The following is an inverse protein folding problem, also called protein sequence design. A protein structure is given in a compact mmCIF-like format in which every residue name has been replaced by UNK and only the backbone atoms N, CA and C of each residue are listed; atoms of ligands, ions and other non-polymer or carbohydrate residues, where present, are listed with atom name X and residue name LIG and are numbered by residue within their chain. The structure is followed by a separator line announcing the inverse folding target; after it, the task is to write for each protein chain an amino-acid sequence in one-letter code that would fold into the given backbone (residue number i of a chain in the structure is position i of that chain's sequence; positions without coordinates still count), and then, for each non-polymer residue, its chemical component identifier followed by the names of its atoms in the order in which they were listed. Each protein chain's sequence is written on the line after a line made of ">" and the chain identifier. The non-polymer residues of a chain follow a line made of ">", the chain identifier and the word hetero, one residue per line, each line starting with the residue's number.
data_IF_183969453780
#
_entry.id   IF_183969453780
#
_cell.length_a   1.000
_cell.length_b   1.000
_cell.length_c   1.000
_cell.angle_alpha   90.00
_cell.angle_beta   90.00
_cell.angle_gamma   90.00
#
_symmetry.space_group_name_H-M   'P 1'
#
loop_
_entity.id
_entity.type
_entity.pdbx_description
1 polymer ?
#
# COMPACT_ATOMS: atom_id res chain seq x y z
N UNK A 1 -26.39 -12.04 -17.89
CA UNK A 1 -25.03 -12.18 -16.41
C UNK A 1 -24.48 -10.74 -15.98
N UNK A 2 -24.20 -10.86 -14.83
CA UNK A 2 -23.39 -9.53 -14.03
C UNK A 2 -22.19 -9.56 -14.95
N UNK A 3 -22.20 -7.99 -15.35
CA UNK A 3 -20.89 -7.37 -15.70
C UNK A 3 -19.66 -8.11 -15.52
N UNK A 4 -18.22 -7.68 -16.04
CA UNK A 4 -17.02 -8.10 -15.64
C UNK A 4 -16.29 -7.62 -14.47
N UNK A 5 -17.01 -6.18 -14.44
CA UNK A 5 -16.67 -5.59 -12.99
C UNK A 5 -17.40 -6.25 -11.80
N UNK A 6 -18.66 -6.09 -11.50
CA UNK A 6 -19.57 -6.64 -10.69
C UNK A 6 -18.53 -8.18 -10.37
N UNK A 7 -18.03 -9.18 -11.31
CA UNK A 7 -17.81 -10.21 -11.06
C UNK A 7 -16.28 -10.09 -10.26
N UNK A 8 -15.40 -9.53 -10.66
CA UNK A 8 -14.12 -9.37 -9.79
C UNK A 8 -14.54 -8.41 -8.31
N UNK A 9 -15.53 -7.25 -8.53
CA UNK A 9 -15.34 -6.78 -7.39
C UNK A 9 -16.25 -7.41 -6.09
N UNK A 10 -17.20 -8.04 -6.28
CA UNK A 10 -18.37 -8.34 -5.41
C UNK A 10 -18.31 -9.77 -4.79
N UNK A 11 -17.04 -10.49 -5.06
CA UNK A 11 -16.83 -11.62 -4.12
C UNK A 11 -15.30 -11.63 -3.83
N UNK A 12 -15.09 -11.45 -2.63
CA UNK A 12 -13.95 -11.89 -1.95
C UNK A 12 -13.05 -12.62 -2.57
N UNK A 13 -14.14 -14.22 -2.43
CA UNK A 13 -13.07 -15.79 -3.02
C UNK A 13 -12.64 -15.03 -4.15
N UNK A 14 -13.60 -14.82 -5.51
CA UNK A 14 -13.00 -13.97 -6.93
C UNK A 14 -11.76 -13.39 -6.62
N UNK A 15 -11.58 -12.36 -6.13
CA UNK A 15 -10.53 -11.53 -6.00
C UNK A 15 -9.64 -12.11 -5.44
N UNK A 16 -9.67 -12.80 -4.45
CA UNK A 16 -8.07 -13.45 -3.75
C UNK A 16 -8.10 -14.43 -4.47
N UNK A 17 -8.50 -15.19 -5.42
CA UNK A 17 -8.39 -16.08 -6.53
C UNK A 17 -7.39 -15.74 -7.39
N UNK A 18 -8.32 -14.50 -7.86
CA UNK A 18 -7.37 -14.34 -9.45
C UNK A 18 -5.88 -13.30 -9.06
N UNK A 19 -5.93 -12.68 -7.34
CA UNK A 19 -4.69 -12.10 -7.23
C UNK A 19 -3.73 -13.26 -6.84
N UNK A 20 -4.00 -14.43 -6.20
CA UNK A 20 -3.01 -15.42 -6.47
C UNK A 20 -2.27 -16.05 -7.53
N UNK A 21 -2.96 -16.20 -8.49
CA UNK A 21 -2.98 -17.26 -9.81
C UNK A 21 -2.41 -15.99 -10.56
N UNK A 22 -1.69 -14.61 -10.23
CA UNK A 22 -0.97 -13.92 -10.62
C UNK A 22 0.42 -14.06 -10.33
N UNK A 23 1.23 -15.37 -9.49
CA UNK A 23 2.03 -16.01 -9.42
C UNK A 23 2.73 -17.14 -10.02
N UNK A 24 1.41 -17.29 -10.83
CA UNK A 24 1.23 -18.77 -11.67
C UNK A 24 0.24 -19.75 -11.52
N UNK A 25 0.74 -20.61 -12.26
CA UNK A 25 -0.45 -21.59 -11.98
C UNK A 25 -0.55 -22.70 -10.55
N UNK A 26 -1.61 -23.03 -10.09
CA UNK A 26 -1.65 -23.67 -9.22
C UNK A 26 -2.67 -25.08 -9.34
N UNK A 27 -2.33 -25.84 -8.11
CA UNK A 27 -3.33 -26.65 -7.43
C UNK A 27 -4.14 -26.37 -6.75
N UNK A 28 -5.72 -26.60 -7.01
CA UNK A 28 -7.28 -26.83 -6.18
C UNK A 28 -6.73 -26.73 -4.12
N UNK A 29 -5.87 -27.72 -4.53
CA UNK A 29 -5.31 -27.99 -3.04
C UNK A 29 -4.42 -26.45 -2.08
N UNK A 30 -3.74 -26.19 -3.09
CA UNK A 30 -3.01 -24.74 -2.91
C UNK A 30 -3.67 -23.40 -2.68
N UNK A 31 -5.05 -23.43 -3.38
CA UNK A 31 -5.68 -22.11 -3.31
C UNK A 31 -7.08 -22.62 -2.22
N UNK A 32 -6.70 -23.80 -2.06
CA UNK A 32 -7.80 -24.31 -0.57
C UNK A 32 -6.88 -23.93 0.76
N UNK A 33 -5.57 -24.11 0.62
CA UNK A 33 -4.74 -23.49 1.90
C UNK A 33 -4.41 -22.31 2.62
N UNK A 34 -3.95 -21.41 1.05
CA UNK A 34 -3.71 -20.25 0.79
C UNK A 34 -4.80 -19.52 1.39
N UNK A 35 -6.01 -19.64 0.77
CA UNK A 35 -6.89 -18.71 1.42
C UNK A 35 -8.07 -19.20 2.64
N UNK A 36 -7.55 -20.09 3.47
CA UNK A 36 -8.11 -20.55 4.58
C UNK A 36 -9.98 -20.74 3.89
N UNK A 37 -10.25 -21.25 3.16
CA UNK A 37 -11.63 -21.29 2.94
C UNK A 37 -12.19 -22.44 2.95
N UNK A 38 -13.39 -22.75 4.01
CA UNK A 38 -14.28 -23.68 3.52
C UNK A 38 -14.00 -23.86 2.48
N UNK A 39 -13.98 -25.80 2.63
CA UNK A 39 -13.81 -26.93 1.13
C UNK A 39 -14.85 -26.80 0.18
N UNK A 40 -16.02 -26.32 0.52
CA UNK A 40 -17.62 -26.48 0.04
C UNK A 40 -17.70 -25.44 -0.92
N UNK A 41 -16.90 -24.12 -0.93
CA UNK A 41 -17.45 -22.69 -1.54
C UNK A 41 -16.25 -22.34 -2.66
N UNK A 42 -15.01 -23.23 -2.98
CA UNK A 42 -14.49 -22.59 -4.20
C UNK A 42 -14.43 -22.55 -5.18
N UNK A 43 -14.90 -24.27 -5.77
CA UNK A 43 -14.69 -24.40 -7.25
C UNK A 43 -16.37 -23.84 -7.70
N UNK A 44 -17.38 -23.28 -7.31
CA UNK A 44 -18.18 -22.65 -8.01
C UNK A 44 -17.82 -21.36 -8.46
N UNK A 45 -16.97 -20.76 -7.53
CA UNK A 45 -15.98 -19.20 -8.04
C UNK A 45 -15.04 -19.39 -8.73
N UNK A 46 -13.98 -20.45 -8.73
CA UNK A 46 -13.65 -20.73 -9.91
C UNK A 46 -14.79 -21.03 -11.27
N UNK A 47 -15.38 -21.64 -11.35
CA UNK A 47 -15.96 -22.05 -12.56
C UNK A 47 -16.68 -20.51 -13.17
N UNK A 48 -17.29 -19.80 -11.97
CA UNK A 48 -17.66 -18.08 -12.75
C UNK A 48 -16.66 -17.50 -13.10
N UNK A 49 -15.09 -17.64 -13.23
CA UNK A 49 -13.85 -16.85 -13.27
C UNK A 49 -14.04 -17.70 -15.05
N UNK A 50 -13.92 -19.25 -14.92
CA UNK A 50 -13.86 -19.47 -15.95
C UNK A 50 -14.79 -19.31 -17.05
N UNK A 51 -15.81 -19.31 -16.99
CA UNK A 51 -17.05 -18.94 -17.84
C UNK A 51 -16.72 -17.75 -18.48
N UNK A 52 -16.26 -17.04 -17.51
CA UNK A 52 -15.94 -15.29 -18.18
C UNK A 52 -14.52 -15.23 -18.90
N UNK A 53 -13.80 -16.09 -18.88
CA UNK A 53 -12.27 -16.36 -19.58
C UNK A 53 -11.42 -15.72 -18.72
N UNK A 54 -11.26 -15.69 -17.89
CA UNK A 54 -10.53 -14.92 -16.76
C UNK A 54 -8.98 -16.16 -15.92
N UNK A 55 -10.02 -17.36 -15.60
CA UNK A 55 -8.98 -18.47 -15.43
C UNK A 55 -9.19 -19.64 -16.52
N UNK A 56 -8.72 -20.57 -16.71
CA UNK A 56 -8.30 -21.64 -16.73
C UNK A 56 -7.57 -22.99 -16.47
N UNK A 57 -8.60 -23.80 -16.11
CA UNK A 57 -7.81 -25.73 -15.87
C UNK A 57 -6.66 -25.75 -16.59
N UNK A 58 -5.49 -25.97 -16.51
CA UNK A 58 -4.26 -26.82 -17.11
C UNK A 58 -4.18 -27.99 -16.39
N UNK A 59 -5.10 -29.06 -16.61
CA UNK A 59 -4.97 -30.38 -16.17
C UNK A 59 -5.22 -30.40 -14.61
N UNK A 60 -4.10 -30.82 -13.47
CA UNK A 60 -4.79 -30.34 -12.19
C UNK A 60 -4.46 -28.93 -11.66
N UNK A 61 -4.30 -28.40 -12.63
CA UNK A 61 -4.20 -26.84 -11.96
C UNK A 61 -4.94 -25.58 -12.44
N UNK A 62 -4.78 -24.42 -11.91
CA UNK A 62 -5.70 -23.25 -12.36
C UNK A 62 -4.33 -22.27 -12.74
N UNK A 63 -4.72 -21.53 -13.84
CA UNK A 63 -3.92 -20.52 -14.39
C UNK A 63 -4.79 -19.11 -14.64
N UNK A 64 -4.35 -18.07 -14.87
CA UNK A 64 -5.16 -16.81 -15.42
C UNK A 64 -4.83 -17.06 -16.83
N UNK A 65 -5.82 -16.42 -17.76
CA UNK A 65 -5.84 -16.22 -19.07
C UNK A 65 -5.07 -15.04 -19.20
N UNK A 66 -4.82 -14.96 -20.75
CA UNK A 66 -3.96 -13.37 -20.77
C UNK A 66 -5.17 -12.06 -20.73
N UNK A 67 -6.34 -12.44 -20.46
CA UNK A 67 -7.20 -11.73 -19.68
C UNK A 67 -7.51 -11.35 -18.37
N UNK A 68 -7.40 -13.01 -17.89
CA UNK A 68 -7.30 -12.62 -16.07
C UNK A 68 -5.82 -11.78 -15.98
N UNK A 69 -5.07 -12.08 -16.95
CA UNK A 69 -3.34 -11.68 -16.22
C UNK A 69 -3.81 -9.72 -16.35
N UNK A 70 -4.36 -9.42 -17.62
CA UNK A 70 -4.50 -7.81 -17.17
C UNK A 70 -5.58 -7.61 -16.36
N UNK A 71 -6.54 -8.20 -15.91
CA UNK A 71 -7.63 -7.41 -14.96
C UNK A 71 -6.99 -7.83 -13.51
N UNK A 72 -6.33 -8.95 -13.38
CA UNK A 72 -5.58 -9.59 -11.70
C UNK A 72 -4.69 -8.36 -11.94
N UNK A 73 -3.66 -8.13 -12.54
CA UNK A 73 -2.34 -6.39 -12.63
C UNK A 73 -3.17 -5.26 -12.18
N UNK A 74 -4.28 -5.22 -12.77
CA UNK A 74 -5.33 -3.96 -12.38
C UNK A 74 -5.81 -4.19 -10.83
N UNK A 75 -6.33 -5.12 -11.02
CA UNK A 75 -6.98 -4.71 -9.30
C UNK A 75 -6.12 -5.14 -8.38
N UNK A 76 -4.71 -5.44 -8.66
CA UNK A 76 -3.97 -5.44 -7.29
C UNK A 76 -3.93 -4.33 -6.45
N UNK A 77 -3.41 -3.51 -6.94
CA UNK A 77 -3.32 -1.85 -6.81
C UNK A 77 -4.91 -1.14 -6.25
N UNK A 78 -5.56 -1.43 -7.16
CA UNK A 78 -6.93 -1.22 -6.39
C UNK A 78 -7.35 -1.41 -5.18
N UNK A 79 -7.03 -3.03 -5.08
CA UNK A 79 -7.13 -3.92 -3.61
C UNK A 79 -6.36 -3.36 -2.85
N UNK A 80 -4.97 -2.66 -3.13
CA UNK A 80 -4.22 -2.49 -2.12
C UNK A 80 -4.57 -0.91 -1.88
N UNK A 81 -4.46 -0.18 -2.65
CA UNK A 81 -5.68 1.31 -1.99
C UNK A 81 -6.41 1.41 -1.16
N UNK A 82 -7.26 0.55 -1.19
CA UNK A 82 -8.83 0.39 -0.99
C UNK A 82 -8.22 0.02 0.52
N UNK A 83 -7.39 -1.17 0.73
CA UNK A 83 -6.91 -1.53 1.91
C UNK A 83 -6.69 -0.44 2.71
N UNK A 84 -5.21 0.23 1.97
CA UNK A 84 -4.96 1.53 2.87
C UNK A 84 -5.65 2.21 3.65
N UNK A 85 -6.76 2.88 2.68
CA UNK A 85 -7.74 4.10 2.79
C UNK A 85 -8.74 2.89 4.07
N UNK A 86 -8.92 2.19 4.28
CA UNK A 86 -9.79 1.25 5.40
C UNK A 86 -9.28 1.02 6.25
N UNK A 87 -8.21 1.01 6.38
CA UNK A 87 -6.76 0.63 7.49
C UNK A 87 -7.21 1.98 8.78
N UNK A 88 -7.00 2.91 7.88
CA UNK A 88 -6.50 4.23 8.47
C UNK A 88 -7.80 5.63 7.91
N UNK A 89 -8.77 5.30 7.86
CA UNK A 89 -9.85 5.89 7.43
C UNK A 89 -10.57 6.91 8.20
N UNK A 90 -9.90 7.19 9.30
CA UNK A 90 -10.26 8.73 10.18
C UNK A 90 -9.38 9.38 9.66
N UNK A 91 -7.69 8.78 10.06
CA UNK A 91 -6.52 9.59 9.43
C UNK A 91 -6.56 10.26 7.88
N UNK A 92 -7.35 9.44 7.19
CA UNK A 92 -7.45 10.17 5.72
C UNK A 92 -8.81 11.06 5.56
N UNK A 93 -9.47 11.07 6.51
CA UNK A 93 -11.04 12.00 6.71
C UNK A 93 -10.54 13.11 6.95
N UNK A 94 -9.54 13.08 8.54
CA UNK A 94 -9.25 14.38 9.35
C UNK A 94 -8.14 14.87 8.52
N UNK A 95 -7.46 14.67 7.81
CA UNK A 95 -6.35 15.49 6.73
C UNK A 95 -6.48 15.92 5.65
N UNK A 96 -6.14 17.46 5.07
CA UNK A 96 -6.18 17.98 3.80
C UNK A 96 -5.39 17.16 2.55
N UNK A 97 -5.83 16.24 1.79
CA UNK A 97 -5.17 15.48 0.89
C UNK A 97 -4.64 16.75 -0.36
N UNK A 98 -5.17 17.54 -0.23
CA UNK A 98 -4.59 18.68 -1.49
C UNK A 98 -3.16 19.52 -1.71
N UNK A 99 -2.93 18.87 -0.12
CA UNK A 99 -1.29 19.23 -0.17
C UNK A 99 -0.77 18.39 -0.83
N UNK A 100 -1.23 17.20 -1.34
CA UNK A 100 -0.05 16.07 -1.44
C UNK A 100 -0.16 16.12 -3.04
N UNK A 101 0.99 16.30 -3.47
CA UNK A 101 1.05 15.95 -5.07
C UNK A 101 0.48 14.81 -5.75
N UNK A 102 -0.74 15.35 -6.84
CA UNK A 102 -1.64 14.22 -7.23
C UNK A 102 -0.51 12.31 -7.89
N UNK A 103 0.74 13.29 -7.95
CA UNK A 103 1.31 11.28 -8.46
C UNK A 103 1.72 10.88 -6.95
N UNK A 104 1.78 11.21 -5.85
CA UNK A 104 1.93 10.62 -5.06
C UNK A 104 0.98 10.07 -4.09
N UNK A 105 -0.18 10.55 -4.48
CA UNK A 105 -1.82 10.04 -4.15
C UNK A 105 -2.05 8.80 -5.12
N UNK A 106 -1.49 8.95 -6.16
CA UNK A 106 -1.87 7.67 -7.04
C UNK A 106 -0.82 6.40 -6.54
N UNK A 107 0.09 6.60 -5.52
CA UNK A 107 0.73 5.54 -4.84
C UNK A 107 0.60 5.33 -3.75
N UNK A 108 -0.49 5.91 -3.10
CA UNK A 108 -0.89 5.54 -1.84
C UNK A 108 -0.93 4.20 -1.41
N UNK A 109 -0.98 3.01 -2.22
CA UNK A 109 -0.97 1.56 -2.19
C UNK A 109 0.29 0.99 -1.83
N UNK A 110 1.25 2.26 -1.62
CA UNK A 110 2.79 1.90 -1.63
C UNK A 110 2.98 2.04 0.43
N UNK A 111 1.86 2.43 0.93
CA UNK A 111 2.03 2.34 2.54
C UNK A 111 1.35 1.05 3.24
N UNK A 112 0.87 0.26 2.15
CA UNK A 112 0.07 -1.21 2.82
C UNK A 112 0.94 -1.46 3.96
N UNK A 113 2.30 -1.70 4.42
CA UNK A 113 2.55 -2.28 5.75
C UNK A 113 3.30 -0.52 6.53
N UNK A 114 2.30 0.03 6.89
CA UNK A 114 2.69 1.06 7.29
C UNK A 114 1.74 1.34 9.00
N UNK A 115 2.63 1.56 9.97
CA UNK A 115 2.12 1.91 11.56
C UNK A 115 1.56 3.08 11.61
N UNK A 116 0.79 4.01 12.07
CA UNK A 116 0.51 4.90 12.29
C UNK A 116 1.13 4.66 14.35
N UNK A 117 1.91 6.01 14.57
CA UNK A 117 1.98 6.37 15.74
C UNK A 117 1.45 7.44 15.91
N UNK A 118 0.31 7.57 17.03
CA UNK A 118 -0.15 8.51 17.51
C UNK A 118 0.02 8.72 19.30
N UNK A 119 0.05 10.31 19.77
CA UNK A 119 0.42 9.53 21.31
C UNK A 119 -0.97 11.02 21.94
N UNK A 120 -1.20 11.02 22.82
CA UNK A 120 -1.98 11.93 23.56
C UNK A 120 -1.37 13.01 23.78
N UNK A 121 -1.99 14.30 23.89
CA UNK A 121 -1.20 15.32 24.97
C UNK A 121 -0.10 15.21 26.15
N UNK A 122 -0.61 14.17 26.91
CA UNK A 122 0.51 14.35 28.29
C UNK A 122 1.66 13.32 27.37
N UNK A 123 1.66 12.84 26.43
CA UNK A 123 2.57 11.34 25.95
C UNK A 123 3.53 12.40 24.66
N UNK A 124 3.40 13.31 24.56
CA UNK A 124 3.75 13.95 23.50
C UNK A 124 5.44 13.78 22.87
N UNK A 125 6.19 12.92 23.43
CA UNK A 125 7.20 12.50 23.15
C UNK A 125 7.40 11.50 22.99
N UNK A 126 6.23 10.31 23.25
CA UNK A 126 6.48 8.94 22.84
C UNK A 126 6.59 8.88 21.35
N UNK A 127 6.09 9.39 20.78
CA UNK A 127 6.51 8.93 19.36
C UNK A 127 8.17 9.49 18.63
N UNK A 128 8.42 10.44 19.35
CA UNK A 128 9.92 10.96 19.48
C UNK A 128 11.01 9.48 19.99
N UNK A 129 10.49 9.03 21.00
CA UNK A 129 11.43 7.81 21.22
C UNK A 129 11.46 6.94 20.31
N UNK A 130 10.16 6.24 19.88
CA UNK A 130 10.02 5.33 18.63
C UNK A 130 10.76 5.88 17.54
N UNK A 131 10.28 6.92 17.02
CA UNK A 131 11.46 7.44 15.86
C UNK A 131 13.01 7.57 16.51
N UNK A 132 13.29 7.84 17.14
CA UNK A 132 14.96 7.96 17.56
C UNK A 132 14.93 6.68 17.84
N UNK A 133 14.88 5.53 18.27
CA UNK A 133 14.84 4.24 17.72
C UNK A 133 14.97 3.61 16.82
N UNK A 134 13.89 3.97 15.99
CA UNK A 134 13.90 3.40 13.76
C UNK A 134 15.25 3.70 13.63
N UNK A 135 15.55 4.88 14.03
CA UNK A 135 16.75 5.85 13.31
C UNK A 135 17.80 5.26 13.66
N UNK A 136 17.90 4.44 14.97
CA UNK A 136 19.44 4.00 15.34
C UNK A 136 19.49 2.54 15.04
N UNK A 137 18.44 2.10 14.63
CA UNK A 137 18.66 0.43 14.00
C UNK A 137 18.73 0.49 12.65
N UNK A 138 18.24 1.80 11.89
CA UNK A 138 18.25 1.83 10.51
C UNK A 138 19.40 1.83 10.20
N UNK A 139 20.00 0.93 8.76
CA UNK A 139 21.27 1.23 8.06
C UNK A 139 21.01 2.18 6.47
N UNK A 140 20.06 2.94 6.35
CA UNK A 140 19.76 3.50 5.44
C UNK A 140 18.77 4.33 6.31
N UNK A 141 18.96 6.05 6.47
CA UNK A 141 17.90 6.98 6.44
C UNK A 141 17.34 8.10 5.35
N UNK A 142 15.90 7.99 5.11
CA UNK A 142 15.37 8.86 4.63
C UNK A 142 14.71 9.41 5.18
N UNK A 143 14.15 10.88 5.12
CA UNK A 143 12.69 11.69 5.82
C UNK A 143 12.93 12.85 5.02
N UNK A 144 11.67 13.54 5.21
CA UNK A 144 10.82 14.69 5.10
C UNK A 144 9.80 14.88 6.46
N UNK A 145 10.45 16.26 6.88
CA UNK A 145 10.07 16.75 7.93
C UNK A 145 9.86 17.92 8.20
N UNK A 146 8.40 18.69 8.01
CA UNK A 146 7.68 19.95 7.93
C UNK A 146 8.66 21.23 8.89
N UNK A 147 9.05 20.64 10.30
CA UNK A 147 10.02 21.07 10.91
C UNK A 147 11.28 20.81 11.47
N UNK A 148 12.29 21.29 11.29
CA UNK A 148 13.57 21.06 11.96
C UNK A 148 14.06 21.03 13.28
N UNK A 149 14.23 19.73 13.67
CA UNK A 149 13.87 19.83 15.51
C UNK A 149 15.36 19.91 16.00
N UNK A 150 15.85 21.17 16.66
CA UNK A 150 17.01 21.65 16.77
C UNK A 150 17.86 20.69 16.99
N UNK A 151 17.27 19.45 17.92
CA UNK A 151 18.41 17.96 18.34
C UNK A 151 18.77 17.30 16.94
N UNK A 152 17.86 17.19 16.28
CA UNK A 152 18.12 16.17 15.10
C UNK A 152 19.53 15.84 14.56
N UNK A 153 19.80 17.67 13.88
CA UNK A 153 21.13 17.57 13.03
C UNK A 153 22.49 16.99 13.85
N UNK A 154 22.16 16.80 14.73
CA UNK A 154 23.55 16.58 16.06
C UNK A 154 23.46 15.10 16.46
N UNK A 155 21.91 14.58 16.69
CA UNK A 155 21.52 13.35 16.71
C UNK A 155 21.93 12.54 15.12
N UNK A 156 21.89 13.33 14.36
CA UNK A 156 22.21 12.19 12.57
C UNK A 156 23.52 12.04 12.57
N UNK A 157 24.50 13.46 13.02
CA UNK A 157 25.61 13.38 13.04
C UNK A 157 26.75 12.63 13.85
N UNK A 158 25.69 12.93 15.17
CA UNK A 158 26.70 10.89 15.88
C UNK A 158 26.24 10.04 15.13
N UNK A 159 25.56 9.36 14.82
CA UNK A 159 24.97 8.20 14.36
C UNK A 159 26.14 8.05 13.58
N UNK A 160 26.01 9.08 12.37
CA UNK A 160 26.94 8.68 11.10
C UNK A 160 28.70 8.31 11.04
N UNK A 161 28.48 9.01 12.22
CA UNK A 161 30.18 9.26 13.16
C UNK A 161 30.51 7.79 13.16
N UNK A 162 29.85 6.96 13.94
CA UNK A 162 30.02 5.55 14.35
C UNK A 162 29.50 4.31 13.54
N UNK A 163 28.35 4.29 12.88
CA UNK A 163 27.79 3.25 12.49
C UNK A 163 27.99 3.18 10.57
N UNK A 164 28.89 3.93 9.83
CA UNK A 164 28.93 4.69 8.62
C UNK A 164 27.65 4.34 7.67
N UNK A 165 26.49 4.57 8.05
CA UNK A 165 25.40 4.71 7.59
C UNK A 165 25.02 5.65 6.43
N UNK A 166 24.64 5.78 5.35
CA UNK A 166 23.95 6.72 4.60
C UNK A 166 22.52 7.51 4.58
N UNK A 167 22.89 8.49 4.71
CA UNK A 167 21.38 9.68 5.01
C UNK A 167 21.03 10.32 3.65
N UNK A 168 20.03 10.36 2.97
CA UNK A 168 19.07 11.51 2.51
C UNK A 168 18.30 12.17 3.06
N UNK A 169 18.09 13.79 3.69
CA UNK A 169 17.40 14.07 4.02
C UNK A 169 17.18 15.15 3.23
N UNK A 170 15.35 15.51 2.35
CA UNK A 170 15.35 16.54 2.27
C UNK A 170 14.69 17.81 3.25
N UNK A 171 14.87 18.54 3.78
CA UNK A 171 13.98 19.17 4.06
C UNK A 171 13.49 20.11 3.50
N UNK A 172 11.44 19.76 3.57
CA UNK A 172 11.09 20.98 2.71
C UNK A 172 10.49 21.84 4.27
N UNK A 173 10.47 23.22 4.07
CA UNK A 173 10.69 24.01 4.91
C UNK A 173 8.90 24.04 4.38
N UNK A 174 7.64 24.44 5.64
CA UNK A 174 6.67 24.27 5.52
C UNK A 174 6.50 25.41 3.99
N UNK A 175 6.62 26.48 4.17
CA UNK A 175 6.54 27.38 3.52
C UNK A 175 6.85 27.56 2.17
N UNK A 176 7.50 26.20 1.83
CA UNK A 176 7.84 25.76 0.22
C UNK A 176 7.04 24.92 0.15
N UNK A 177 6.44 24.33 1.07
CA UNK A 177 5.66 22.43 0.35
C UNK A 177 3.88 23.55 0.40
N UNK A 178 4.12 24.55 0.64
CA UNK A 178 2.72 25.67 0.64
C UNK A 178 2.75 26.08 -1.09
N UNK A 179 4.18 26.95 -0.86
CA UNK A 179 4.34 26.99 -2.56
C UNK A 179 4.20 25.98 -3.67
N UNK A 180 4.62 24.79 -3.50
CA UNK A 180 3.98 23.90 -4.58
C UNK A 180 2.86 23.56 -4.81
N UNK A 181 1.97 23.68 -3.78
CA UNK A 181 0.52 24.10 -3.70
C UNK A 181 -0.25 25.08 -4.12
N UNK A 182 0.49 26.03 -4.49
CA UNK A 182 0.19 27.41 -4.96
C UNK A 182 0.47 28.04 -6.28
N UNK A 183 1.97 27.00 -6.68
CA UNK A 183 2.07 27.04 -8.17
C UNK A 183 1.62 26.55 -9.06
N UNK A 184 0.25 26.21 -9.39
CA UNK A 184 -0.48 26.51 -10.49
C UNK A 184 -1.12 27.32 -11.38
N UNK A 185 -0.50 28.39 -11.76
CA UNK A 185 -1.23 29.25 -12.72
C UNK A 185 -3.00 28.48 -12.67
N UNK A 186 -3.76 29.08 -12.09
CA UNK A 186 -5.19 29.24 -12.97
C UNK A 186 -4.76 30.01 -14.56
N UNK A 187 -4.88 29.20 -15.72
CA UNK A 187 -5.45 29.38 -16.88
C UNK A 187 -5.31 28.11 -17.75
N UNK A 188 -6.44 28.25 -18.52
CA UNK A 188 -7.87 29.18 -19.14
C UNK A 188 -8.89 27.99 -19.40
#
# INVERSE_FOLDING_TARGET
>A
MPDLLDIITSSDKRKKILLLLQDGPITLGEIRRTLNFNATGILPQIRILEERNLVRQEGKQYALTGIGQIVAKHLEPLVKTVQVIEQQEEFWREHDLTAIPFQLLMKISELGDTQIIESSIEELFEPHKEFLGNILESRRVMGISPIVHPVYPDFFCFKFLKIKASMRSIVIPINELIKAGEGFPESA
#
